data_IF_232291476078
#
_entry.id   IF_232291476078
#
_cell.length_a   1.000
_cell.length_b   1.000
_cell.length_c   1.000
_cell.angle_alpha   90.00
_cell.angle_beta   90.00
_cell.angle_gamma   90.00
#
_symmetry.space_group_name_H-M   'P 1'
#
loop_
_entity.id
_entity.type
_entity.pdbx_description
1 polymer ?
#
# COMPACT_ATOMS: atom_id res chain seq x y z
N UNK A 1 16.36 -6.68 -17.89
CA UNK A 1 15.47 -5.57 -17.90
C UNK A 1 16.01 -4.00 -17.26
N UNK A 2 15.47 -3.07 -17.86
CA UNK A 2 15.68 -1.23 -17.40
C UNK A 2 15.02 -1.47 -16.23
N UNK A 3 15.80 -0.50 -15.60
CA UNK A 3 15.39 -1.07 -13.81
C UNK A 3 13.99 -0.21 -13.71
N UNK A 4 13.16 0.74 -14.51
CA UNK A 4 12.09 1.09 -14.63
C UNK A 4 10.96 0.19 -15.28
N UNK A 5 11.33 -0.65 -15.83
CA UNK A 5 10.15 -1.54 -15.69
C UNK A 5 10.26 -2.98 -14.97
N UNK A 6 11.47 -3.02 -14.75
CA UNK A 6 11.31 -4.06 -13.09
C UNK A 6 10.34 -4.06 -12.11
N UNK A 7 10.62 -2.34 -11.74
CA UNK A 7 9.88 -1.71 -10.87
C UNK A 7 8.51 -1.44 -11.19
N UNK A 8 7.87 -1.40 -12.20
CA UNK A 8 6.55 -1.20 -12.86
C UNK A 8 5.81 -2.74 -13.08
N UNK A 9 6.58 -3.58 -13.32
CA UNK A 9 6.43 -5.34 -13.44
C UNK A 9 6.04 -5.66 -12.09
N UNK A 10 6.92 -4.92 -10.82
CA UNK A 10 6.72 -5.54 -9.37
C UNK A 10 5.48 -4.85 -8.90
N UNK A 11 5.26 -3.55 -9.34
CA UNK A 11 3.86 -2.50 -8.94
C UNK A 11 2.77 -3.46 -9.42
N UNK A 12 2.79 -4.06 -10.30
CA UNK A 12 1.59 -4.87 -10.96
C UNK A 12 1.45 -5.60 -10.33
N UNK A 13 2.12 -6.57 -9.93
CA UNK A 13 2.24 -7.66 -9.03
C UNK A 13 1.43 -7.76 -7.90
N UNK A 14 1.99 -6.47 -7.24
CA UNK A 14 1.46 -5.98 -6.24
C UNK A 14 0.70 -5.45 -5.92
N UNK A 15 -0.08 -4.80 -6.76
CA UNK A 15 -1.78 -4.19 -6.93
C UNK A 15 -2.44 -4.62 -6.61
N UNK A 16 -2.42 -5.69 -7.56
CA UNK A 16 -3.76 -7.24 -7.87
C UNK A 16 -3.97 -7.68 -6.03
N UNK A 17 -3.06 -8.04 -5.63
CA UNK A 17 -3.22 -8.72 -4.67
C UNK A 17 -3.53 -7.79 -3.20
N UNK A 18 -2.51 -6.88 -3.34
CA UNK A 18 -3.00 -5.38 -1.72
C UNK A 18 -4.33 -4.96 -2.31
N UNK A 19 -4.87 -4.15 -3.10
CA UNK A 19 -6.18 -4.45 -3.40
C UNK A 19 -7.01 -5.12 -3.36
N UNK A 20 -6.62 -6.40 -3.54
CA UNK A 20 -8.05 -7.67 -3.17
C UNK A 20 -7.89 -7.63 -1.64
N UNK A 21 -7.07 -8.21 -1.09
CA UNK A 21 -6.81 -8.10 0.51
C UNK A 21 -7.90 -6.95 1.38
N UNK A 22 -7.26 -5.59 0.42
CA UNK A 22 -8.00 -4.39 1.65
C UNK A 22 -9.40 -4.54 0.97
N UNK A 23 -9.96 -4.45 0.14
CA UNK A 23 -11.14 -4.40 -0.52
C UNK A 23 -11.91 -5.81 -0.30
N UNK A 24 -11.58 -6.65 0.12
CA UNK A 24 -12.37 -7.98 1.33
C UNK A 24 -12.30 -7.42 2.45
N UNK A 25 -11.47 -7.20 3.15
CA UNK A 25 -11.96 -6.69 4.46
C UNK A 25 -12.64 -5.59 4.51
N UNK A 26 -12.50 -4.32 3.71
CA UNK A 26 -13.67 -3.12 3.65
C UNK A 26 -15.10 -3.55 3.38
N UNK A 27 -15.28 -4.94 2.67
CA UNK A 27 -16.91 -4.95 2.72
C UNK A 27 -17.15 -5.97 3.28
N UNK A 28 -16.21 -7.03 4.02
CA UNK A 28 -16.11 -7.68 5.62
C UNK A 28 -16.66 -6.75 6.55
N UNK A 29 -15.61 -5.60 6.83
CA UNK A 29 -16.38 -4.65 7.72
C UNK A 29 -17.05 -3.64 7.58
N UNK A 30 -17.48 -3.20 6.52
CA UNK A 30 -18.62 -2.60 6.05
C UNK A 30 -20.28 -2.54 6.91
N UNK A 31 -20.56 -3.62 7.18
CA UNK A 31 -22.06 -3.31 7.85
C UNK A 31 -21.55 -3.33 9.84
N UNK A 32 -20.16 -3.26 9.99
CA UNK A 32 -19.77 -3.32 11.57
C UNK A 32 -19.55 -1.58 11.50
N UNK A 33 -19.02 -1.06 10.56
CA UNK A 33 -18.58 0.30 10.26
C UNK A 33 -19.41 1.10 10.40
N UNK A 34 -21.34 0.70 9.87
CA UNK A 34 -22.12 1.23 9.67
C UNK A 34 -22.61 1.01 11.04
N UNK A 35 -22.32 0.36 12.20
CA UNK A 35 -22.93 -0.14 13.71
C UNK A 35 -24.36 -0.48 13.37
N UNK A 36 -24.43 -1.27 11.82
CA UNK A 36 -25.77 -2.50 12.46
C UNK A 36 -25.54 -3.74 12.91
N UNK A 37 -26.29 -3.70 13.86
CA UNK A 37 -26.41 -4.99 14.92
C UNK A 37 -26.15 -4.46 16.34
N UNK A 38 -26.64 -5.47 17.45
CA UNK A 38 -26.40 -5.08 19.04
C UNK A 38 -24.97 -5.13 18.89
N UNK A 39 -24.35 -4.02 19.69
CA UNK A 39 -23.57 -3.59 20.14
C UNK A 39 -22.35 -2.89 18.98
N UNK A 40 -23.52 -2.43 17.76
CA UNK A 40 -22.90 -1.74 16.85
C UNK A 40 -21.88 -0.42 17.36
N UNK A 41 -22.32 0.20 18.25
CA UNK A 41 -22.18 1.43 18.94
C UNK A 41 -20.53 1.67 19.16
N UNK A 42 -19.75 0.68 19.70
CA UNK A 42 -18.79 -0.33 20.37
C UNK A 42 -17.95 -0.66 18.80
N UNK A 43 -18.26 -1.33 18.19
CA UNK A 43 -17.69 -2.14 17.10
C UNK A 43 -17.45 -1.04 15.56
N UNK A 44 -18.39 0.02 15.62
CA UNK A 44 -18.26 0.65 14.85
C UNK A 44 -16.92 1.68 14.68
N UNK A 45 -16.52 2.55 15.68
CA UNK A 45 -15.25 2.85 15.96
C UNK A 45 -14.15 1.97 15.58
N UNK A 46 -13.92 1.26 15.86
CA UNK A 46 -13.35 -0.10 15.69
C UNK A 46 -12.67 -0.29 13.89
N UNK A 47 -14.25 -0.68 13.58
CA UNK A 47 -14.14 -0.78 12.39
C UNK A 47 -13.36 0.28 10.79
N UNK A 48 -14.21 1.38 11.32
CA UNK A 48 -13.95 2.49 10.96
C UNK A 48 -12.06 2.59 11.05
N UNK A 49 -11.94 2.62 11.87
CA UNK A 49 -10.27 2.62 12.17
C UNK A 49 -9.23 1.75 11.15
N UNK A 50 -9.75 0.27 11.98
CA UNK A 50 -9.16 -0.52 10.67
C UNK A 50 -9.28 -0.05 9.08
N UNK A 51 -10.58 0.28 8.16
CA UNK A 51 -10.70 0.70 7.06
C UNK A 51 -9.56 1.48 6.70
N UNK A 52 -9.81 2.81 7.28
CA UNK A 52 -8.76 3.77 7.64
C UNK A 52 -7.37 3.44 7.41
N UNK A 53 -6.46 2.33 8.19
CA UNK A 53 -6.06 2.14 8.48
C UNK A 53 -5.10 1.43 7.56
N UNK A 54 -6.12 0.55 6.63
CA UNK A 54 -5.38 -0.33 6.04
C UNK A 54 -5.62 0.50 4.07
N UNK A 55 -6.36 1.61 4.21
CA UNK A 55 -6.36 2.05 3.27
C UNK A 55 -5.22 2.97 3.04
N UNK A 56 -5.02 4.10 4.16
CA UNK A 56 -3.43 4.44 4.05
C UNK A 56 -2.27 2.99 4.30
N UNK A 57 -1.93 2.33 4.72
CA UNK A 57 -1.24 1.10 4.35
C UNK A 57 -0.93 0.83 3.18
N UNK A 58 -1.98 0.67 2.14
CA UNK A 58 -2.26 0.47 1.14
C UNK A 58 -1.41 1.23 0.30
N UNK A 59 -1.80 2.48 0.32
CA UNK A 59 -1.27 4.30 -0.36
C UNK A 59 0.17 3.46 -0.16
N UNK A 60 0.89 3.68 1.21
CA UNK A 60 1.98 3.60 1.73
C UNK A 60 2.79 2.52 0.56
N UNK A 61 2.46 1.10 0.57
CA UNK A 61 2.75 0.29 0.21
C UNK A 61 3.14 -0.02 -1.05
N UNK A 62 1.98 0.95 -2.29
CA UNK A 62 1.90 0.85 -3.44
C UNK A 62 2.52 1.91 -4.13
N UNK A 63 2.43 3.43 -3.52
CA UNK A 63 2.97 4.47 -3.84
C UNK A 63 3.84 5.00 -3.12
N UNK A 64 4.20 5.03 -1.96
CA UNK A 64 5.89 5.13 -1.01
C UNK A 64 6.97 4.43 -1.29
N UNK A 65 6.78 3.21 -0.90
CA UNK A 65 7.45 1.63 -1.38
C UNK A 65 8.10 2.28 -2.99
N UNK A 66 7.57 2.34 -3.92
CA UNK A 66 7.89 2.17 -4.84
C UNK A 66 8.88 3.46 -5.50
N UNK A 67 8.12 4.54 -5.05
CA UNK A 67 8.85 5.54 -5.08
C UNK A 67 10.08 6.35 -4.24
N UNK A 68 10.30 5.37 -3.15
CA UNK A 68 11.45 5.21 -2.03
C UNK A 68 12.63 4.96 -3.42
N UNK A 69 12.11 3.63 -3.72
CA UNK A 69 12.91 2.79 -4.18
C UNK A 69 13.59 3.29 -5.53
N UNK A 70 13.04 3.96 -6.06
CA UNK A 70 13.74 4.85 -7.33
C UNK A 70 14.20 5.79 -7.09
N UNK A 71 14.33 6.66 -6.02
CA UNK A 71 15.01 7.70 -5.61
C UNK A 71 16.55 6.62 -4.94
N UNK A 72 16.41 6.05 -4.06
CA UNK A 72 17.56 5.55 -3.71
C UNK A 72 18.57 4.76 -4.43
N UNK A 73 18.04 4.03 -5.65
CA UNK A 73 18.73 3.59 -7.00
C UNK A 73 19.39 4.75 -7.54
N UNK A 74 18.65 5.76 -7.97
CA UNK A 74 19.11 6.89 -8.78
C UNK A 74 20.24 7.41 -7.95
N UNK A 75 20.32 7.63 -6.57
CA UNK A 75 21.01 7.74 -5.82
C UNK A 75 22.65 7.12 -5.53
N UNK A 76 21.97 5.97 -5.99
CA UNK A 76 23.32 4.79 -5.59
C UNK A 76 23.88 4.45 -6.67
N UNK A 77 22.92 4.80 -7.87
CA UNK A 77 24.05 5.49 -9.83
C UNK A 77 24.54 6.32 -9.55
N UNK A 78 24.27 6.89 -9.55
CA UNK A 78 25.09 8.66 -8.98
C UNK A 78 26.34 8.26 -8.31
N UNK A 79 26.35 8.00 -7.24
CA UNK A 79 27.76 7.46 -6.18
C UNK A 79 28.75 6.95 -7.02
N UNK A 80 28.11 5.33 -7.86
CA UNK A 80 28.88 4.55 -8.07
C UNK A 80 29.67 5.20 -9.55
N UNK A 81 29.06 6.67 -10.43
CA UNK A 81 29.65 6.92 -11.52
C UNK A 81 30.69 7.74 -11.18
N UNK A 82 30.29 8.48 -9.57
CA UNK A 82 31.75 9.78 -9.24
C UNK A 82 32.72 8.54 -8.59
N UNK A 83 32.52 7.44 -7.93
CA UNK A 83 33.73 6.88 -7.49
C UNK A 83 34.59 6.10 -8.76
N UNK A 84 34.17 6.48 -9.72
CA UNK A 84 35.12 5.87 -10.96
C UNK A 84 35.22 6.78 -12.16
N UNK A 85 34.93 7.90 -11.40
CA UNK A 85 35.84 9.06 -12.13
C UNK A 85 36.92 9.42 -11.50
#
# INVERSE_FOLDING_TARGET
>A
MPLREAILAACTRRLRPVLMTSLTTMVGLLPLALGLGEGGEVQAPLARTVIGGLTSSAFITLLFIPSLYLLFERRREKRHRVAKA
#
